data_IF_864696643187
#
_entry.id   IF_864696643187
#
_cell.length_a   1.000
_cell.length_b   1.000
_cell.length_c   1.000
_cell.angle_alpha   90.00
_cell.angle_beta   90.00
_cell.angle_gamma   90.00
#
_symmetry.space_group_name_H-M   'P 1'
#
loop_
_entity.id
_entity.type
_entity.pdbx_description
1 polymer ?
#
# COMPACT_ATOMS: atom_id res chain seq x y z
N UNK A 1 -21.94 -4.85 13.88
CA UNK A 1 -20.64 -4.85 13.06
C UNK A 1 -21.12 -3.35 12.34
N UNK A 2 -20.47 -2.49 12.82
CA UNK A 2 -20.43 -1.15 12.63
C UNK A 2 -20.14 -1.21 11.02
N UNK A 3 -20.64 -0.66 10.24
CA UNK A 3 -20.45 -0.39 8.73
C UNK A 3 -19.51 1.26 8.26
N UNK A 4 -18.63 1.00 7.61
CA UNK A 4 -17.97 2.21 7.47
C UNK A 4 -18.97 3.26 6.76
N UNK A 5 -18.41 4.55 7.02
CA UNK A 5 -18.92 5.75 6.81
C UNK A 5 -18.23 6.05 5.35
N UNK A 6 -18.83 6.65 4.40
CA UNK A 6 -18.64 6.79 3.36
C UNK A 6 -16.83 7.79 3.23
N UNK A 7 -16.53 8.34 4.60
CA UNK A 7 -15.61 8.95 5.06
C UNK A 7 -14.56 8.61 5.41
N UNK A 8 -14.67 7.46 6.17
CA UNK A 8 -14.07 6.33 6.80
C UNK A 8 -13.68 6.09 5.56
N UNK A 9 -14.29 5.18 4.52
CA UNK A 9 -14.58 4.56 3.06
C UNK A 9 -12.99 5.27 2.32
N UNK A 10 -13.44 6.84 2.21
CA UNK A 10 -12.60 7.56 1.46
C UNK A 10 -10.83 7.71 2.20
N UNK A 11 -10.89 7.48 3.40
CA UNK A 11 -9.23 7.72 4.01
C UNK A 11 -8.81 6.06 3.90
N UNK A 12 -9.48 5.02 3.78
CA UNK A 12 -8.64 4.15 3.08
C UNK A 12 -8.20 3.98 1.68
N UNK A 13 -9.09 4.53 1.10
CA UNK A 13 -9.09 4.57 -0.70
C UNK A 13 -7.82 5.94 -0.71
N UNK A 14 -7.77 6.85 0.31
CA UNK A 14 -6.81 7.51 0.13
C UNK A 14 -5.41 6.83 0.45
N UNK A 15 -5.33 6.16 1.69
CA UNK A 15 -4.04 5.26 1.77
C UNK A 15 -3.68 4.61 1.63
N UNK A 16 -4.77 3.72 0.29
CA UNK A 16 -4.06 3.06 -0.44
C UNK A 16 -3.27 3.17 -1.64
N UNK A 17 -3.68 4.60 -2.25
CA UNK A 17 -2.96 5.56 -3.20
C UNK A 17 -1.69 5.96 -2.65
N UNK A 18 -1.71 6.41 -1.23
CA UNK A 18 -0.21 6.94 -0.85
C UNK A 18 0.76 5.75 -0.56
N UNK A 19 0.75 4.21 -0.21
CA UNK A 19 1.27 3.03 -0.04
C UNK A 19 1.48 2.61 -1.43
N UNK A 20 0.72 2.85 -2.47
CA UNK A 20 1.07 2.11 -4.04
C UNK A 20 2.30 3.25 -4.58
N UNK A 21 2.13 4.57 -4.21
CA UNK A 21 2.89 5.84 -4.28
C UNK A 21 4.51 5.42 -4.23
N UNK A 22 4.27 5.09 -2.60
CA UNK A 22 5.68 4.54 -1.45
C UNK A 22 6.36 3.57 -2.63
N UNK A 23 5.62 2.05 -2.62
CA UNK A 23 6.17 1.04 -2.72
C UNK A 23 6.74 1.31 -4.92
N UNK A 24 5.97 2.19 -5.16
CA UNK A 24 6.26 2.39 -6.54
C UNK A 24 7.89 3.08 -6.60
N UNK A 25 7.76 3.89 -5.55
CA UNK A 25 8.92 4.95 -5.34
C UNK A 25 10.08 4.07 -4.88
N UNK A 26 9.71 3.40 -3.60
CA UNK A 26 11.13 2.62 -3.21
C UNK A 26 11.53 1.55 -4.53
N UNK A 27 10.99 1.02 -5.53
CA UNK A 27 11.13 0.01 -6.44
C UNK A 27 12.27 1.38 -7.36
N UNK A 28 11.63 2.31 -7.43
CA UNK A 28 12.33 3.22 -8.61
C UNK A 28 13.41 3.62 -7.69
N UNK A 29 13.91 3.74 -6.33
CA UNK A 29 14.84 3.98 -5.68
C UNK A 29 15.62 3.07 -5.88
N UNK A 30 15.50 1.76 -5.67
CA UNK A 30 16.29 0.50 -5.43
C UNK A 30 17.27 0.48 -7.35
N UNK A 31 16.26 0.93 -8.11
CA UNK A 31 16.79 0.91 -9.90
C UNK A 31 17.68 1.40 -10.05
N UNK A 32 17.84 2.59 -8.72
CA UNK A 32 19.04 3.60 -9.25
C UNK A 32 20.24 3.35 -8.27
N UNK A 33 20.10 2.51 -7.36
CA UNK A 33 21.13 1.85 -6.76
C UNK A 33 22.11 1.15 -7.22
N UNK A 34 23.15 1.65 -6.89
CA UNK A 34 24.69 0.64 -7.27
C UNK A 34 24.83 -0.19 -6.33
N UNK A 35 24.46 0.39 -4.97
CA UNK A 35 25.00 -0.49 -3.75
C UNK A 35 23.83 -1.66 -3.89
N UNK A 36 24.60 -2.94 -3.89
CA UNK A 36 23.61 -4.43 -3.73
C UNK A 36 22.70 -4.31 -2.24
N UNK A 37 22.84 -4.27 -1.40
CA UNK A 37 22.56 -3.67 -0.08
C UNK A 37 21.27 -3.04 0.40
N UNK A 38 21.59 -1.90 -0.55
CA UNK A 38 20.86 -0.82 -0.28
C UNK A 38 19.38 -1.32 -1.05
N UNK A 39 20.13 -1.82 -2.48
CA UNK A 39 18.91 -1.92 -3.55
C UNK A 39 18.14 -3.16 -2.45
N UNK A 40 18.62 -4.06 -2.19
CA UNK A 40 17.78 -5.08 -1.32
C UNK A 40 16.87 -4.17 -0.24
N UNK A 41 17.36 -3.86 0.57
CA UNK A 41 16.53 -2.89 1.45
C UNK A 41 15.29 -2.30 1.26
N UNK A 42 15.58 -1.93 0.08
CA UNK A 42 14.38 -0.79 -0.88
C UNK A 42 13.28 -1.43 -1.22
N UNK A 43 13.91 -3.02 -2.36
CA UNK A 43 12.96 -4.16 -2.59
C UNK A 43 12.40 -4.79 -1.73
N UNK A 44 12.75 -4.77 -0.38
CA UNK A 44 11.85 -5.08 0.39
C UNK A 44 10.92 -4.36 1.28
N UNK A 45 11.63 -3.18 1.36
CA UNK A 45 10.30 -2.11 2.02
C UNK A 45 9.18 -2.04 1.43
N UNK A 46 9.56 -2.08 -0.26
CA UNK A 46 8.75 -2.09 -1.71
C UNK A 46 7.62 -3.00 -1.33
N UNK A 47 7.99 -4.56 -1.03
CA UNK A 47 7.25 -5.55 -1.07
C UNK A 47 6.30 -5.27 0.10
N UNK A 48 6.54 -4.89 1.42
CA UNK A 48 6.17 -4.51 2.84
C UNK A 48 5.03 -3.57 2.34
N UNK A 49 5.22 -3.06 1.43
CA UNK A 49 4.16 -1.71 0.92
C UNK A 49 2.96 -2.62 0.28
N UNK A 50 3.81 -3.23 -0.88
CA UNK A 50 2.84 -3.88 -1.33
C UNK A 50 1.36 -4.92 -0.63
N UNK A 51 2.43 -5.69 0.56
CA UNK A 51 1.55 -6.45 1.16
C UNK A 51 0.58 -5.69 1.71
N UNK A 52 1.06 -4.74 2.23
CA UNK A 52 -0.05 -3.53 2.63
C UNK A 52 -1.27 -3.34 2.67
N UNK A 53 -1.34 -2.70 1.18
CA UNK A 53 -2.04 -2.34 -0.22
C UNK A 53 -2.83 -3.45 -0.73
N UNK A 54 -2.69 -4.77 -0.19
CA UNK A 54 -3.64 -5.62 -0.58
C UNK A 54 -4.32 -6.16 0.87
N UNK A 55 -3.84 -5.90 2.15
CA UNK A 55 -4.43 -6.12 2.76
C UNK A 55 -5.60 -5.00 3.38
N UNK A 56 -5.41 -3.84 2.43
CA UNK A 56 -6.18 -2.58 2.50
C UNK A 56 -7.11 -2.85 1.49
N UNK A 57 -7.12 -3.37 0.55
CA UNK A 57 -7.85 -3.81 -0.61
C UNK A 57 -8.89 -4.67 -0.31
N UNK A 58 -8.51 -5.58 0.09
CA UNK A 58 -9.64 -6.36 0.66
C UNK A 58 -10.29 -6.27 2.01
N UNK A 59 -9.66 -5.25 2.91
CA UNK A 59 -10.38 -4.65 3.88
C UNK A 59 -11.86 -3.95 3.43
N UNK A 60 -11.21 -2.96 2.47
CA UNK A 60 -11.92 -1.85 1.66
C UNK A 60 -13.34 -2.81 0.69
N UNK A 61 -12.74 -3.80 0.19
CA UNK A 61 -13.71 -4.17 -0.92
C UNK A 61 -14.81 -5.70 0.52
N UNK A 62 -14.31 -5.61 0.83
CA UNK A 62 -15.21 -6.71 2.32
C UNK A 62 -16.31 -5.71 3.10
N UNK A 63 -15.70 -4.17 3.30
CA UNK A 63 -16.99 -2.75 3.99
C UNK A 63 -17.66 -3.01 2.83
N UNK A 64 -17.52 -2.18 1.18
CA UNK A 64 -18.56 -2.08 0.44
C UNK A 64 -19.38 -3.15 0.53
N UNK A 65 -18.94 -4.56 0.44
CA UNK A 65 -19.91 -5.66 0.50
C UNK A 65 -20.80 -5.85 1.18
N UNK A 66 -20.49 -5.10 2.56
CA UNK A 66 -21.81 -5.15 3.52
C UNK A 66 -22.77 -3.84 3.22
N UNK A 67 -22.68 -2.75 2.75
CA UNK A 67 -23.37 -1.83 2.41
C UNK A 67 -24.24 -2.18 1.55
#
# INVERSE_FOLDING_TARGET
MNELTTKELSYIEDEIRAEEITAKTMNWCASLCEDQELRKILEQLAESHQLKIAGLSQYFNRSKMIQ
#
